data_IF_380597558781
#
_entry.id   IF_380597558781
#
_cell.length_a   1.000
_cell.length_b   1.000
_cell.length_c   1.000
_cell.angle_alpha   90.00
_cell.angle_beta   90.00
_cell.angle_gamma   90.00
#
_symmetry.space_group_name_H-M   'P 1'
#
loop_
_entity.id
_entity.type
_entity.pdbx_description
1 polymer ?
#
# COMPACT_ATOMS: atom_id res chain seq x y z
N UNK A 1 62.53 -51.37 4.07
CA UNK A 1 63.56 -51.70 3.33
C UNK A 1 64.12 -50.12 2.63
N UNK A 2 64.89 -49.05 3.09
CA UNK A 2 66.00 -48.50 2.97
C UNK A 2 65.36 -48.15 1.43
N UNK A 3 64.92 -46.36 1.80
CA UNK A 3 66.05 -45.29 1.53
C UNK A 3 66.53 -44.84 0.03
N UNK A 4 65.62 -43.75 -0.67
CA UNK A 4 66.72 -42.98 -1.59
C UNK A 4 66.03 -41.54 -1.21
N UNK A 5 66.42 -40.75 -0.92
CA UNK A 5 67.57 -39.61 -1.19
C UNK A 5 66.78 -38.70 -1.49
N UNK A 6 66.93 -37.26 -0.69
CA UNK A 6 66.89 -36.12 -0.90
C UNK A 6 67.24 -35.24 -2.82
N UNK A 7 67.32 -34.59 -3.21
CA UNK A 7 68.21 -33.18 -3.69
C UNK A 7 67.09 -31.96 -3.54
N UNK A 8 67.50 -30.98 -3.45
CA UNK A 8 67.34 -29.57 -3.47
C UNK A 8 66.72 -29.08 -4.42
N UNK A 9 66.22 -28.24 -4.74
CA UNK A 9 66.18 -26.84 -5.42
C UNK A 9 65.15 -25.99 -4.84
N UNK A 10 65.99 -24.78 -4.58
CA UNK A 10 65.66 -23.28 -4.17
C UNK A 10 65.08 -22.60 -5.30
N UNK A 11 63.67 -22.35 -5.82
CA UNK A 11 63.63 -21.43 -6.65
C UNK A 11 62.65 -20.41 -6.14
N UNK A 12 63.54 -18.91 -6.15
CA UNK A 12 62.94 -17.82 -5.51
C UNK A 12 61.59 -17.64 -6.39
N UNK A 13 61.08 -16.44 -6.01
CA UNK A 13 60.54 -15.56 -6.44
C UNK A 13 59.05 -15.48 -7.54
N UNK A 14 58.21 -15.33 -6.93
CA UNK A 14 57.54 -13.69 -7.53
C UNK A 14 56.06 -13.74 -6.81
N UNK A 15 56.44 -12.98 -5.78
CA UNK A 15 55.15 -11.70 -5.58
C UNK A 15 54.41 -11.20 -6.31
N UNK A 16 53.51 -11.57 -6.95
CA UNK A 16 52.27 -10.76 -7.98
C UNK A 16 51.87 -9.72 -6.89
N UNK A 17 51.89 -8.64 -6.07
CA UNK A 17 51.39 -7.31 -5.90
C UNK A 17 50.24 -7.44 -7.38
N UNK A 18 49.18 -7.55 -7.14
CA UNK A 18 48.11 -7.38 -8.04
C UNK A 18 47.49 -5.83 -7.22
N UNK A 19 48.36 -4.97 -7.38
CA UNK A 19 47.60 -3.45 -6.86
C UNK A 19 46.17 -3.59 -7.78
N UNK A 20 45.34 -3.84 -7.27
CA UNK A 20 43.64 -3.06 -7.74
C UNK A 20 44.03 -1.73 -7.54
N UNK A 21 44.34 -0.99 -8.83
CA UNK A 21 43.38 0.02 -8.72
C UNK A 21 42.14 -0.15 -8.78
N UNK A 22 41.21 0.30 -7.65
CA UNK A 22 39.69 0.55 -7.91
C UNK A 22 39.38 2.01 -8.68
N UNK A 23 39.19 2.18 -9.55
CA UNK A 23 38.60 3.01 -10.51
C UNK A 23 37.00 3.14 -10.02
N UNK A 24 37.09 3.86 -9.25
CA UNK A 24 35.49 4.46 -9.14
C UNK A 24 34.56 4.67 -10.39
N UNK A 25 33.36 3.65 -10.48
CA UNK A 25 32.77 3.60 -11.97
C UNK A 25 32.41 5.37 -11.98
N UNK A 26 32.37 5.87 -13.40
CA UNK A 26 32.13 7.72 -13.30
C UNK A 26 30.91 8.05 -13.04
N UNK A 27 29.85 7.42 -12.90
CA UNK A 27 28.66 7.89 -12.73
C UNK A 27 27.70 6.88 -11.49
N UNK A 28 27.54 7.20 -10.29
CA UNK A 28 26.60 6.48 -9.57
C UNK A 28 25.40 8.01 -9.54
N UNK A 29 24.23 7.94 -10.10
CA UNK A 29 23.61 9.03 -10.09
C UNK A 29 23.35 9.19 -8.67
N UNK A 30 24.07 9.96 -7.72
CA UNK A 30 23.03 10.46 -6.69
C UNK A 30 21.39 10.71 -6.65
N UNK A 31 20.72 9.21 -6.76
CA UNK A 31 19.55 9.63 -6.66
C UNK A 31 19.43 10.05 -5.04
N UNK A 32 18.93 11.04 -4.75
CA UNK A 32 18.58 12.16 -3.48
C UNK A 32 17.41 11.40 -3.43
N UNK A 33 17.15 10.41 -2.73
CA UNK A 33 16.28 9.52 -1.74
C UNK A 33 15.20 10.27 -1.04
N UNK A 34 15.82 10.99 -0.28
CA UNK A 34 14.28 12.14 0.40
C UNK A 34 13.89 13.33 -0.36
N UNK A 35 13.85 13.34 -1.30
CA UNK A 35 12.96 13.88 -2.75
C UNK A 35 11.57 12.80 -2.82
N UNK A 36 12.01 11.43 -2.74
CA UNK A 36 10.83 10.79 -2.88
C UNK A 36 9.98 10.49 -1.66
N UNK A 37 10.87 10.75 -0.49
CA UNK A 37 10.44 10.35 1.31
C UNK A 37 9.49 11.31 1.58
N UNK A 38 9.41 12.86 1.10
CA UNK A 38 8.17 13.88 0.90
C UNK A 38 7.30 13.45 0.41
N UNK A 39 6.83 12.52 -0.71
CA UNK A 39 5.54 12.44 -1.70
C UNK A 39 4.87 11.34 -0.76
N UNK A 40 5.99 10.79 -0.01
CA UNK A 40 5.30 9.52 0.55
C UNK A 40 4.56 9.27 2.01
N UNK A 41 5.17 10.85 2.73
CA UNK A 41 4.78 11.33 3.83
C UNK A 41 3.39 11.79 4.10
N UNK A 42 2.62 11.98 2.73
CA UNK A 42 1.55 12.42 3.13
C UNK A 42 0.60 11.23 3.50
N UNK A 43 0.87 10.51 3.04
CA UNK A 43 -0.23 9.30 2.60
C UNK A 43 -0.14 7.87 4.42
N UNK A 44 -1.13 8.09 5.44
CA UNK A 44 -1.02 6.97 6.17
C UNK A 44 -0.42 5.95 5.90
N UNK A 45 1.18 6.01 7.27
CA UNK A 45 1.52 3.85 6.59
C UNK A 45 0.43 2.64 6.50
N UNK A 46 -0.23 3.21 7.27
CA UNK A 46 -1.80 2.08 8.17
C UNK A 46 -2.69 2.04 6.59
N UNK A 47 -2.85 2.95 5.68
CA UNK A 47 -3.99 2.91 4.48
C UNK A 47 -3.49 2.03 3.29
N UNK A 48 -1.72 2.37 3.39
CA UNK A 48 -1.29 1.70 2.30
C UNK A 48 -0.59 -0.01 2.69
N UNK A 49 -1.06 -0.59 3.95
CA UNK A 49 -0.53 -1.97 4.37
C UNK A 49 -2.14 -2.14 4.13
N UNK A 50 -3.16 -1.43 4.09
CA UNK A 50 -4.53 -1.82 3.74
C UNK A 50 -4.41 -2.16 2.56
N UNK A 51 -4.12 -1.24 1.50
CA UNK A 51 -4.44 -1.70 0.64
C UNK A 51 -3.95 -2.13 -0.15
N UNK A 52 -2.75 -2.59 0.02
CA UNK A 52 -1.75 -3.97 -0.02
C UNK A 52 -2.10 -5.10 0.49
N UNK A 53 -3.27 -5.13 1.45
CA UNK A 53 -3.97 -6.45 1.78
C UNK A 53 -4.64 -6.98 0.70
N UNK A 54 -5.55 -5.74 0.39
CA UNK A 54 -6.71 -5.82 -0.55
C UNK A 54 -6.18 -6.31 -2.33
N UNK A 55 -5.04 -5.50 -2.49
CA UNK A 55 -4.52 -6.40 -3.64
C UNK A 55 -3.56 -8.02 -4.08
N UNK A 56 -3.27 -8.09 -2.50
CA UNK A 56 -3.28 -9.59 -2.41
C UNK A 56 -4.22 -10.65 -1.99
N UNK A 57 -5.64 -10.07 -2.38
CA UNK A 57 -6.90 -10.92 -2.30
C UNK A 57 -7.46 -11.11 -4.20
N UNK A 58 -6.44 -10.60 -4.66
CA UNK A 58 -6.86 -10.28 -6.08
C UNK A 58 -6.55 -11.90 -6.75
N UNK A 59 -7.18 -12.43 -7.89
CA UNK A 59 -6.90 -13.96 -8.40
C UNK A 59 -5.77 -13.59 -8.62
N UNK A 60 -5.34 -12.49 -9.69
CA UNK A 60 -4.64 -12.21 -10.60
C UNK A 60 -2.57 -11.63 -10.12
N UNK A 61 -2.70 -12.40 -8.39
CA UNK A 61 -1.93 -11.93 -7.78
C UNK A 61 -0.57 -12.48 -7.77
N UNK A 62 0.70 -12.23 -7.75
CA UNK A 62 1.89 -13.01 -8.00
C UNK A 62 2.38 -12.51 -6.91
N UNK A 63 2.82 -13.67 -5.72
CA UNK A 63 3.65 -13.59 -4.73
C UNK A 63 4.80 -13.39 -4.80
N UNK A 64 5.56 -13.27 -5.87
CA UNK A 64 7.32 -13.08 -5.96
C UNK A 64 7.88 -11.72 -6.06
N UNK A 65 6.60 -10.89 -6.93
CA UNK A 65 7.06 -9.44 -6.91
C UNK A 65 5.97 -8.59 -6.79
N UNK A 66 5.34 -9.13 -5.37
CA UNK A 66 4.24 -8.32 -5.16
C UNK A 66 3.37 -7.58 -6.15
N UNK A 67 2.73 -8.33 -7.51
CA UNK A 67 2.23 -7.75 -8.37
C UNK A 67 0.96 -7.88 -8.91
N UNK A 68 0.57 -7.45 -9.81
CA UNK A 68 -1.09 -8.13 -10.60
C UNK A 68 -0.41 -8.63 -12.00
N UNK A 69 -0.50 -9.51 -12.12
CA UNK A 69 -0.08 -10.16 -13.71
C UNK A 69 -1.38 -10.81 -14.59
N UNK A 70 -1.79 -9.74 -15.74
CA UNK A 70 -2.78 -10.27 -16.23
C UNK A 70 -2.31 -10.68 -17.59
N UNK A 71 -2.79 -12.36 -18.11
CA UNK A 71 -2.65 -13.18 -19.68
C UNK A 71 -3.82 -13.13 -20.17
N UNK A 72 -4.20 -13.09 -21.58
CA UNK A 72 -4.66 -13.23 -22.21
C UNK A 72 -4.37 -13.47 -23.59
N UNK A 73 -4.99 -14.61 -24.02
CA UNK A 73 -4.62 -15.42 -25.77
C UNK A 73 -5.67 -15.78 -26.26
N UNK A 74 -6.80 -15.02 -25.98
CA UNK A 74 -8.24 -15.44 -26.38
C UNK A 74 -8.54 -15.23 -27.83
N UNK A 75 -7.49 -14.27 -28.82
CA UNK A 75 -7.38 -14.12 -30.06
C UNK A 75 -6.18 -14.10 -30.61
N UNK A 76 -5.82 -14.27 -32.01
CA UNK A 76 -5.06 -14.15 -32.52
C UNK A 76 -4.36 -12.95 -33.21
N UNK A 77 -4.83 -11.90 -32.35
CA UNK A 77 -4.60 -10.34 -33.07
C UNK A 77 -4.38 -9.94 -31.37
N UNK A 78 -2.62 -9.39 -31.74
CA UNK A 78 -2.09 -9.23 -30.26
C UNK A 78 -2.91 -7.66 -29.83
N UNK A 79 -3.63 -6.64 -30.53
CA UNK A 79 -4.45 -5.55 -30.36
C UNK A 79 -5.46 -5.95 -29.37
N UNK A 80 -6.22 -6.80 -29.76
CA UNK A 80 -7.26 -7.50 -29.07
C UNK A 80 -7.10 -8.09 -27.79
N UNK A 81 -5.57 -8.88 -27.47
CA UNK A 81 -5.25 -9.81 -26.44
C UNK A 81 -4.52 -8.34 -25.72
N UNK A 82 -4.06 -7.26 -26.43
CA UNK A 82 -3.73 -6.12 -25.42
C UNK A 82 -5.01 -5.72 -24.24
N UNK A 83 -6.14 -5.04 -25.75
CA UNK A 83 -7.11 -4.45 -24.78
C UNK A 83 -8.24 -5.80 -23.67
N UNK A 84 -8.02 -6.63 -23.64
CA UNK A 84 -8.20 -7.59 -23.15
C UNK A 84 -7.88 -7.77 -21.16
N UNK A 85 -6.23 -7.81 -21.70
CA UNK A 85 -5.39 -7.09 -20.48
C UNK A 85 -5.84 -6.26 -20.18
N UNK A 86 -6.05 -4.81 -20.81
CA UNK A 86 -6.42 -3.90 -20.28
C UNK A 86 -7.97 -3.94 -19.59
N UNK A 87 -8.83 -4.47 -20.11
CA UNK A 87 -10.06 -4.88 -19.26
C UNK A 87 -10.04 -5.32 -17.96
N UNK A 88 -9.25 -6.60 -18.01
CA UNK A 88 -9.22 -7.65 -16.72
C UNK A 88 -8.75 -6.66 -15.76
N UNK A 89 -7.65 -6.01 -15.59
CA UNK A 89 -7.08 -4.57 -15.42
C UNK A 89 -7.92 -4.03 -14.52
N UNK A 90 -8.70 -2.99 -14.81
CA UNK A 90 -9.96 -2.53 -15.16
C UNK A 90 -10.71 -2.84 -13.98
N UNK A 91 -11.93 -3.83 -14.44
CA UNK A 91 -12.30 -4.74 -13.65
C UNK A 91 -12.03 -5.59 -12.46
N UNK A 92 -10.57 -5.50 -11.96
CA UNK A 92 -10.23 -5.86 -11.15
C UNK A 92 -9.54 -4.69 -9.99
N UNK A 93 -9.61 -3.68 -10.40
CA UNK A 93 -8.75 -2.11 -9.79
C UNK A 93 -10.26 -1.72 -9.03
N UNK A 94 -11.58 -1.96 -10.24
CA UNK A 94 -12.85 -1.35 -9.95
C UNK A 94 -13.64 -2.22 -8.62
N UNK A 95 -12.56 -3.39 -8.98
CA UNK A 95 -13.57 -4.24 -7.33
C UNK A 95 -12.64 -4.00 -6.17
N UNK A 96 -11.20 -3.98 -6.41
CA UNK A 96 -10.25 -3.48 -4.70
C UNK A 96 -10.83 -2.11 -4.81
N UNK A 97 -11.30 -1.19 -5.44
CA UNK A 97 -11.55 0.24 -5.31
C UNK A 97 -12.86 -0.03 -4.23
N UNK A 98 -14.07 -0.64 -4.55
CA UNK A 98 -15.25 -1.17 -4.15
C UNK A 98 -15.34 -2.11 -2.59
N UNK A 99 -13.85 -2.50 -2.82
CA UNK A 99 -13.82 -3.40 -1.78
C UNK A 99 -13.21 -2.66 -0.59
N UNK A 100 -12.11 -1.67 -0.67
CA UNK A 100 -11.21 -1.17 -0.35
C UNK A 100 -12.26 0.61 0.81
N UNK A 101 -12.93 1.06 -0.43
CA UNK A 101 -13.34 2.19 0.20
C UNK A 101 -14.98 1.66 0.17
N UNK A 102 -15.13 1.77 1.99
CA UNK A 102 -16.13 1.74 2.05
C UNK A 102 -17.19 3.02 1.29
N UNK A 103 -18.11 2.79 0.43
CA UNK A 103 -19.05 3.65 -0.95
C UNK A 103 -19.27 4.31 0.27
N UNK A 104 -19.41 6.23 -0.17
CA UNK A 104 -20.02 6.82 0.28
C UNK A 104 -21.56 6.49 1.01
N UNK A 105 -21.77 6.92 2.10
CA UNK A 105 -22.81 6.80 2.73
C UNK A 105 -24.13 7.08 2.33
N UNK A 106 -25.16 5.57 1.52
CA UNK A 106 -25.97 6.01 0.87
C UNK A 106 -26.94 7.11 1.10
N UNK A 107 -27.80 7.17 0.29
CA UNK A 107 -28.38 8.74 0.66
C UNK A 107 -29.59 8.24 1.93
N UNK A 108 -29.85 6.93 1.93
CA UNK A 108 -31.05 6.53 2.70
C UNK A 108 -30.16 6.17 4.05
N UNK A 109 -28.68 6.81 4.18
CA UNK A 109 -28.12 6.30 5.61
C UNK A 109 -28.06 7.91 5.99
N UNK A 110 -27.75 9.05 4.69
CA UNK A 110 -27.75 10.37 4.76
C UNK A 110 -29.20 10.62 5.26
N UNK A 111 -30.54 9.90 4.93
CA UNK A 111 -31.51 10.58 5.58
C UNK A 111 -31.69 10.33 6.94
N UNK A 112 -31.12 9.17 7.39
CA UNK A 112 -31.44 8.22 9.02
C UNK A 112 -30.75 9.36 9.59
N UNK A 113 -29.63 9.78 9.47
CA UNK A 113 -28.63 10.06 10.18
C UNK A 113 -29.30 11.82 10.46
N UNK A 114 -29.82 12.62 9.69
CA UNK A 114 -30.34 13.57 9.52
C UNK A 114 -31.81 13.43 10.83
N UNK A 115 -32.43 12.91 10.27
CA UNK A 115 -34.00 12.18 11.26
C UNK A 115 -33.29 11.50 12.70
N UNK A 116 -32.28 11.05 13.04
CA UNK A 116 -31.75 11.00 14.62
C UNK A 116 -31.36 12.44 15.00
N UNK A 117 -30.69 13.33 14.49
CA UNK A 117 -30.57 14.56 14.65
C UNK A 117 -31.54 15.53 15.41
N UNK A 118 -32.66 15.63 14.13
CA UNK A 118 -33.84 16.40 14.23
C UNK A 118 -34.73 15.66 15.54
N UNK A 119 -34.43 14.06 15.97
CA UNK A 119 -34.83 13.81 17.12
C UNK A 119 -34.42 14.04 18.30
N UNK A 120 -33.27 14.26 18.57
CA UNK A 120 -32.27 14.72 19.20
C UNK A 120 -31.88 16.14 19.44
N UNK A 121 -32.56 16.54 18.85
CA UNK A 121 -32.58 18.36 19.23
C UNK A 121 -34.41 18.47 19.74
N UNK A 122 -35.35 17.56 19.33
CA UNK A 122 -36.75 17.83 19.68
C UNK A 122 -36.88 17.69 21.21
N UNK A 123 -36.65 15.91 21.27
CA UNK A 123 -36.20 15.90 22.90
C UNK A 123 -35.96 16.25 23.78
N UNK A 124 -34.11 17.34 23.22
CA UNK A 124 -33.37 18.28 24.03
C UNK A 124 -34.46 19.31 24.22
N UNK A 125 -35.43 20.41 23.21
CA UNK A 125 -36.04 20.81 23.82
C UNK A 125 -37.34 20.54 24.54
N UNK A 126 -38.14 19.56 24.55
CA UNK A 126 -38.85 18.91 25.29
C UNK A 126 -38.75 19.13 26.67
N UNK A 127 -37.39 18.60 26.81
CA UNK A 127 -36.87 18.12 28.32
C UNK A 127 -36.59 19.55 28.83
N UNK A 128 -36.01 20.55 27.88
CA UNK A 128 -35.14 21.77 28.61
C UNK A 128 -36.79 22.36 29.02
N UNK A 129 -37.97 22.68 27.92
CA UNK A 129 -39.21 23.53 28.32
C UNK A 129 -39.69 22.49 29.63
N UNK A 130 -40.07 21.20 29.97
CA UNK A 130 -40.80 20.49 30.76
C UNK A 130 -39.70 20.79 32.14
N UNK A 131 -38.43 20.72 32.12
CA UNK A 131 -37.34 20.97 33.20
C UNK A 131 -37.86 23.06 33.39
N UNK A 132 -38.08 23.60 32.56
CA UNK A 132 -38.08 25.09 32.70
C UNK A 132 -39.53 25.36 33.54
N UNK A 133 -40.55 24.44 33.29
CA UNK A 133 -41.94 24.87 33.85
C UNK A 133 -42.08 24.17 35.33
N UNK A 134 -41.50 23.20 35.29
CA UNK A 134 -41.34 22.48 37.13
C UNK A 134 -40.45 22.99 37.83
N UNK A 135 -39.50 24.29 37.03
CA UNK A 135 -38.91 25.30 37.69
C UNK A 135 -39.72 25.74 38.20
N UNK A 136 -40.39 26.99 37.39
CA UNK A 136 -41.73 27.93 37.81
C UNK A 136 -42.25 27.65 38.77
N UNK A 137 -43.16 26.59 38.47
CA UNK A 137 -44.45 25.98 39.24
C UNK A 137 -44.10 25.79 41.06
N UNK A 138 -42.41 25.61 41.17
CA UNK A 138 -42.20 25.57 42.37
C UNK A 138 -42.11 27.42 43.08
N UNK A 139 -41.99 28.57 42.29
CA UNK A 139 -41.80 29.90 43.20
C UNK A 139 -42.90 30.28 42.69
N UNK A 140 -44.26 29.55 42.67
CA UNK A 140 -45.34 30.45 42.83
C UNK A 140 -46.41 29.88 44.00
N UNK A 141 -45.51 28.94 44.90
CA UNK A 141 -45.84 28.75 46.17
C UNK A 141 -45.24 29.15 47.21
#
# INVERSE_FOLDING_TARGET
>A
MFRRSVFTRLVVGLERMQSQVTVAPPFTPRFNSNRYKAFDADFDQESLVEARTCVRKSKYYTSANDSLTFQAQDSRSRDANAQDNRRKLTEELVRIYKEAVPAETSSEKKKKHQEIGKRFHDTRIKQKKFTSAKKQSRRGE
#
